data_IF_721300101581
#
_entry.id   IF_721300101581
#
_cell.length_a   1.000
_cell.length_b   1.000
_cell.length_c   1.000
_cell.angle_alpha   90.00
_cell.angle_beta   90.00
_cell.angle_gamma   90.00
#
_symmetry.space_group_name_H-M   'P 1'
#
loop_
_entity.id
_entity.type
_entity.pdbx_description
1 polymer ?
#
# COMPACT_ATOMS: atom_id res chain seq x y z
N UNK A 1 21.59 -6.37 -6.04
CA UNK A 1 20.88 -4.87 -5.17
C UNK A 1 19.22 -5.40 -3.65
N UNK A 2 20.06 -4.75 -2.63
CA UNK A 2 19.47 -5.79 -1.30
C UNK A 2 19.34 -7.17 -1.71
N UNK A 3 19.38 -7.72 -3.05
CA UNK A 3 19.65 -9.58 -2.51
C UNK A 3 21.12 -10.17 -2.40
N UNK A 4 21.73 -8.93 -2.00
CA UNK A 4 23.00 -9.48 -1.43
C UNK A 4 23.61 -8.93 -0.16
N UNK A 5 22.39 -8.19 0.62
CA UNK A 5 22.57 -8.07 2.34
C UNK A 5 21.77 -9.21 2.85
N UNK A 6 22.19 -10.23 3.52
CA UNK A 6 21.51 -10.85 4.43
C UNK A 6 20.79 -10.50 5.63
N UNK A 7 19.57 -10.80 5.63
CA UNK A 7 19.18 -10.52 6.63
C UNK A 7 18.03 -8.97 6.19
N UNK A 8 18.60 -8.21 5.30
CA UNK A 8 17.28 -6.86 4.94
C UNK A 8 15.94 -7.63 4.45
N UNK A 9 15.08 -7.61 5.11
CA UNK A 9 14.05 -7.87 4.53
C UNK A 9 13.15 -7.13 3.32
N UNK A 10 12.89 -8.27 2.09
CA UNK A 10 12.82 -6.57 0.89
C UNK A 10 11.09 -6.09 0.84
N UNK A 11 11.57 -4.94 0.50
CA UNK A 11 9.82 -4.53 0.59
C UNK A 11 8.51 -4.91 0.30
N UNK A 12 7.66 -4.89 1.59
CA UNK A 12 6.30 -5.67 1.73
C UNK A 12 5.53 -4.89 1.82
N UNK A 13 4.27 -5.02 1.54
CA UNK A 13 2.93 -4.64 2.46
C UNK A 13 2.64 -5.80 2.96
N UNK A 14 2.96 -5.97 5.05
CA UNK A 14 2.51 -6.47 5.73
C UNK A 14 0.69 -7.06 6.15
N UNK A 15 0.71 -8.56 5.65
CA UNK A 15 -0.75 -9.27 5.84
C UNK A 15 -1.39 -8.95 4.31
N UNK A 16 -0.53 -8.79 3.29
CA UNK A 16 -1.06 -8.41 1.87
C UNK A 16 -1.75 -9.98 1.70
N UNK A 17 -2.95 -10.25 0.55
CA UNK A 17 -3.19 -11.23 0.48
C UNK A 17 -2.50 -12.07 -0.70
N UNK A 18 -2.19 -13.18 -0.65
CA UNK A 18 -1.31 -13.95 -1.59
C UNK A 18 -2.29 -13.44 -2.95
N UNK A 19 -1.59 -13.58 -4.19
CA UNK A 19 -1.73 -14.10 -5.80
C UNK A 19 -1.32 -13.25 -6.52
N UNK A 20 -1.65 -13.66 -7.90
CA UNK A 20 -1.10 -13.15 -9.46
C UNK A 20 -2.18 -12.84 -10.00
N UNK A 21 -2.62 -11.26 -9.53
CA UNK A 21 -3.71 -10.76 -10.54
C UNK A 21 -3.15 -9.62 -11.47
N UNK A 22 -3.62 -10.04 -12.65
CA UNK A 22 -3.29 -9.62 -13.97
C UNK A 22 -4.42 -7.91 -14.76
N UNK A 23 -4.28 -7.14 -14.80
CA UNK A 23 -5.78 -6.05 -15.28
C UNK A 23 -4.68 -5.22 -15.27
N UNK A 24 -5.68 -4.13 -16.50
CA UNK A 24 -5.51 -2.89 -16.41
C UNK A 24 -5.13 -1.93 -14.85
N UNK A 25 -4.15 -0.69 -15.27
CA UNK A 25 -3.61 -0.12 -14.44
C UNK A 25 -4.60 1.14 -13.99
N UNK A 26 -5.28 1.50 -12.67
CA UNK A 26 -5.55 2.55 -12.87
C UNK A 26 -5.23 3.41 -11.82
N UNK A 27 -4.75 4.72 -11.85
CA UNK A 27 -4.41 5.96 -10.97
C UNK A 27 -5.73 6.51 -10.32
N UNK A 28 -5.34 6.17 -8.78
CA UNK A 28 -6.49 7.00 -8.01
C UNK A 28 -6.02 7.59 -6.54
N UNK A 29 -5.16 8.47 -7.25
CA UNK A 29 -4.09 9.88 -6.01
C UNK A 29 -4.04 8.89 -5.16
N UNK A 30 -4.69 9.32 -4.20
CA UNK A 30 -3.79 8.89 -2.06
C UNK A 30 -5.38 7.93 -1.79
N UNK A 31 -6.08 7.45 -2.98
CA UNK A 31 -7.25 5.89 -2.63
C UNK A 31 -8.04 6.16 -1.31
N UNK A 32 -8.52 7.76 -1.23
CA UNK A 32 -9.26 8.18 0.07
C UNK A 32 -10.80 7.84 -1.01
N UNK A 33 -11.40 7.64 0.20
CA UNK A 33 -12.98 7.48 -0.23
C UNK A 33 -13.65 8.64 -1.47
N UNK A 34 -13.04 9.77 -1.07
CA UNK A 34 -13.62 10.75 -2.06
C UNK A 34 -12.59 10.77 -3.92
N UNK A 35 -11.28 10.49 -3.19
CA UNK A 35 -10.62 9.91 -4.76
C UNK A 35 -11.52 8.49 -5.39
N UNK A 36 -12.05 8.03 -4.73
CA UNK A 36 -12.81 6.55 -5.67
C UNK A 36 -14.74 7.11 -5.97
N UNK A 37 -14.77 8.14 -5.01
CA UNK A 37 -16.24 8.73 -5.55
C UNK A 37 -16.31 9.98 -6.74
N UNK A 38 -14.57 10.61 -6.88
CA UNK A 38 -14.79 11.04 -8.20
C UNK A 38 -14.21 10.29 -9.21
N UNK A 39 -13.70 9.41 -9.08
CA UNK A 39 -14.00 8.24 -10.26
C UNK A 39 -14.62 7.07 -10.95
N UNK A 40 -15.75 7.58 -9.91
CA UNK A 40 -17.07 6.82 -10.55
C UNK A 40 -18.19 7.66 -10.47
N UNK A 41 -18.12 8.85 -10.21
CA UNK A 41 -19.48 9.81 -9.65
C UNK A 41 -19.21 10.64 -11.11
N UNK A 42 -18.08 11.54 -11.45
CA UNK A 42 -17.79 12.53 -11.98
C UNK A 42 -16.59 12.31 -13.44
N UNK A 43 -16.04 10.72 -13.21
CA UNK A 43 -15.50 10.62 -14.15
C UNK A 43 -15.59 9.14 -14.64
N UNK A 44 -16.69 8.65 -14.88
CA UNK A 44 -17.20 7.82 -15.23
C UNK A 44 -16.32 6.40 -15.49
N UNK A 45 -15.50 6.14 -14.47
CA UNK A 45 -14.17 4.98 -14.03
C UNK A 45 -14.65 4.10 -13.37
N UNK A 46 -14.57 2.81 -13.90
CA UNK A 46 -14.87 1.56 -12.88
C UNK A 46 -13.39 0.96 -12.58
N UNK A 47 -13.11 0.76 -11.56
CA UNK A 47 -12.22 -0.10 -11.22
C UNK A 47 -12.28 -1.66 -10.99
N UNK A 48 -13.01 -1.77 -10.81
CA UNK A 48 -14.04 -3.47 -10.84
C UNK A 48 -13.01 -4.09 -11.44
N UNK A 49 -12.52 -5.31 -11.05
CA UNK A 49 -11.52 -6.03 -11.65
C UNK A 49 -9.61 -5.87 -12.07
N UNK A 50 -10.04 -4.61 -11.75
CA UNK A 50 -8.56 -3.87 -11.87
C UNK A 50 -7.66 -3.46 -10.94
N UNK A 51 -6.30 -3.35 -11.35
CA UNK A 51 -5.40 -2.80 -10.73
C UNK A 51 -5.40 -1.20 -10.15
N UNK A 52 -5.43 -1.33 -8.98
CA UNK A 52 -5.17 0.19 -8.74
C UNK A 52 -3.65 0.74 -8.75
N UNK A 53 -3.31 1.94 -8.95
CA UNK A 53 -1.99 2.59 -8.45
C UNK A 53 -2.54 3.67 -7.75
N UNK A 54 -1.90 4.02 -6.53
CA UNK A 54 -2.00 4.93 -5.37
C UNK A 54 -0.46 5.25 -4.75
N UNK A 55 -0.71 6.89 -4.61
CA UNK A 55 0.45 7.57 -3.55
C UNK A 55 0.03 6.99 -2.15
N UNK A 56 1.15 6.90 -1.23
CA UNK A 56 1.08 7.10 0.08
C UNK A 56 0.77 8.53 0.42
N UNK A 57 0.55 8.90 1.47
CA UNK A 57 0.52 9.80 2.20
C UNK A 57 -1.25 10.60 2.60
N UNK A 58 -1.66 11.23 3.27
CA UNK A 58 -2.92 11.65 3.48
C UNK A 58 -3.91 10.92 4.34
N UNK A 59 -4.07 9.34 4.38
CA UNK A 59 -4.75 8.51 4.91
C UNK A 59 -4.25 7.11 5.61
N UNK A 60 -4.16 6.68 6.56
CA UNK A 60 -3.47 5.42 6.79
C UNK A 60 -4.09 4.30 5.42
N UNK A 61 -2.37 3.78 5.24
CA UNK A 61 -2.69 2.66 4.10
C UNK A 61 -3.60 1.66 3.79
N UNK A 62 -4.12 1.30 5.77
CA UNK A 62 -4.71 0.22 5.45
C UNK A 62 -6.80 0.59 4.67
N UNK A 63 -6.89 1.71 5.27
CA UNK A 63 -7.98 2.42 4.57
C UNK A 63 -7.89 2.42 3.27
N UNK A 64 -6.52 2.74 2.59
CA UNK A 64 -6.39 2.89 1.18
C UNK A 64 -7.15 1.75 0.54
N UNK A 65 -6.43 0.09 1.21
CA UNK A 65 -6.64 -1.43 0.96
C UNK A 65 -8.40 -1.38 0.92
N UNK A 66 -9.04 -1.11 2.25
CA UNK A 66 -9.98 -0.96 2.33
C UNK A 66 -11.23 -0.44 1.75
N UNK A 67 -10.74 0.77 0.82
CA UNK A 67 -11.43 1.64 -0.15
C UNK A 67 -11.39 0.98 -1.08
N UNK A 68 -10.32 0.82 -1.86
CA UNK A 68 -10.13 0.17 -3.16
C UNK A 68 -10.58 -1.46 -3.06
N UNK A 69 -10.69 -2.54 -1.82
CA UNK A 69 -11.66 -3.05 -2.10
C UNK A 69 -13.14 -3.14 -2.16
N UNK A 70 -13.62 -1.99 -1.46
CA UNK A 70 -15.27 -1.59 -1.58
C UNK A 70 -15.16 -0.97 -2.94
N UNK A 71 -14.51 -0.62 -4.12
CA UNK A 71 -14.43 -0.24 -5.08
C UNK A 71 -14.33 -1.25 -6.04
N UNK A 72 -14.29 -2.51 -5.91
CA UNK A 72 -13.89 -3.62 -6.73
C UNK A 72 -12.27 -3.85 -7.27
N UNK A 73 -11.70 -3.33 -6.81
CA UNK A 73 -10.02 -3.68 -7.30
C UNK A 73 -9.76 -5.22 -6.90
N UNK A 74 -8.72 -5.42 -7.86
CA UNK A 74 -8.26 -6.92 -7.19
C UNK A 74 -6.84 -7.06 -7.12
N UNK A 75 -6.01 -5.63 -7.13
CA UNK A 75 -4.67 -5.24 -6.47
C UNK A 75 -4.70 -3.99 -6.26
N UNK A 76 -3.73 -3.82 -5.75
CA UNK A 76 -3.18 -2.26 -5.18
C UNK A 76 -1.53 -2.17 -4.93
N UNK A 77 -1.26 -1.27 -5.81
CA UNK A 77 0.27 -0.72 -5.91
C UNK A 77 0.69 0.59 -5.04
N UNK A 78 1.07 0.82 -4.13
CA UNK A 78 1.64 1.99 -3.60
C UNK A 78 2.58 2.11 -3.93
N UNK A 79 2.75 3.98 -3.65
CA UNK A 79 4.16 4.70 -4.45
C UNK A 79 4.42 5.49 -3.26
N UNK A 80 5.84 5.95 -3.15
CA UNK A 80 6.34 6.98 -2.71
C UNK A 80 6.34 8.56 -3.54
N UNK A 81 5.23 9.05 -3.70
CA UNK A 81 5.31 10.51 -4.80
C UNK A 81 6.19 11.38 -4.26
N UNK A 82 7.21 11.57 -4.75
CA UNK A 82 8.08 12.76 -4.43
C UNK A 82 7.38 13.98 -3.96
N UNK A 83 6.24 14.55 -4.47
CA UNK A 83 5.36 15.54 -3.89
C UNK A 83 5.13 15.50 -2.83
N UNK A 84 5.26 14.02 -2.14
CA UNK A 84 4.67 13.90 -0.93
C UNK A 84 6.19 13.46 0.30
N UNK A 85 7.12 12.89 -0.70
CA UNK A 85 7.95 12.41 0.29
C UNK A 85 9.67 13.15 -0.46
N UNK A 86 9.21 14.47 -0.60
CA UNK A 86 11.24 14.94 -1.06
C UNK A 86 10.65 16.34 -0.54
N UNK A 87 11.65 16.62 0.15
CA UNK A 87 11.83 17.97 0.80
C UNK A 87 12.60 18.91 -0.50
N UNK A 88 12.17 20.00 -0.89
CA UNK A 88 13.27 20.71 -1.64
C UNK A 88 14.17 21.29 -1.33
N UNK A 89 15.38 21.21 -2.06
CA UNK A 89 17.13 21.11 -2.22
C UNK A 89 17.39 20.46 -1.42
N UNK A 90 17.03 19.37 -1.04
CA UNK A 90 17.55 18.20 -0.06
C UNK A 90 18.19 17.18 -1.11
N UNK A 91 19.51 17.18 -1.40
CA UNK A 91 19.81 15.87 -2.12
C UNK A 91 19.14 13.72 -1.37
N UNK A 92 19.08 12.94 -2.48
CA UNK A 92 18.61 11.83 -2.21
C UNK A 92 19.52 11.24 -1.23
N UNK A 93 19.22 10.23 -0.28
CA UNK A 93 20.33 9.39 0.69
C UNK A 93 21.15 8.41 -0.82
N UNK A 94 22.81 8.59 -0.40
CA UNK A 94 23.29 8.55 0.63
C UNK A 94 23.17 10.19 0.69
N UNK A 95 23.77 11.18 -0.11
CA UNK A 95 24.28 12.42 -0.03
C UNK A 95 23.52 13.08 0.69
N UNK A 96 21.96 13.12 0.96
CA UNK A 96 21.33 13.73 2.01
C UNK A 96 20.22 13.03 2.75
N UNK A 97 19.33 13.20 2.89
CA UNK A 97 18.11 12.61 3.91
C UNK A 97 16.70 12.41 2.81
N UNK A 98 16.64 12.56 1.74
CA UNK A 98 15.58 12.46 0.63
C UNK A 98 15.27 11.12 0.59
N UNK A 99 14.10 10.99 0.43
CA UNK A 99 14.41 9.19 -0.38
C UNK A 99 14.35 8.49 -1.90
N UNK A 100 15.47 8.16 -2.02
CA UNK A 100 16.08 7.76 -3.12
C UNK A 100 14.82 7.37 -4.16
N UNK A 101 15.10 7.01 -5.04
CA UNK A 101 13.96 6.76 -6.15
C UNK A 101 13.59 4.77 -6.45
N UNK A 102 14.64 4.76 -5.93
CA UNK A 102 14.51 2.77 -5.57
C UNK A 102 14.23 2.79 -3.69
N UNK A 103 13.83 3.97 -3.04
CA UNK A 103 12.95 3.51 -1.84
C UNK A 103 11.82 2.86 -1.97
N UNK A 104 11.29 2.06 -1.10
CA UNK A 104 9.71 1.95 -1.13
C UNK A 104 9.39 1.74 0.16
N UNK A 105 8.61 2.23 0.90
CA UNK A 105 8.07 2.46 2.17
C UNK A 105 7.22 0.98 2.16
N UNK A 106 7.55 0.50 3.15
CA UNK A 106 7.33 -0.71 4.05
C UNK A 106 6.01 -0.50 5.07
N UNK A 107 5.21 -1.23 5.31
CA UNK A 107 4.17 -1.25 6.53
C UNK A 107 3.05 -2.17 6.68
N UNK A 108 2.59 -2.34 7.56
CA UNK A 108 1.14 -3.23 7.43
C UNK A 108 0.15 -2.51 6.82
N UNK A 109 -0.87 -3.40 6.25
CA UNK A 109 -1.65 -3.00 5.59
C UNK A 109 -3.69 -3.23 6.36
N UNK A 110 -3.36 -4.04 7.50
CA UNK A 110 -4.75 -4.15 8.48
C UNK A 110 -5.37 -3.17 8.86
N UNK A 111 -6.79 -3.58 8.86
CA UNK A 111 -7.98 -2.61 9.32
C UNK A 111 -8.48 -2.91 10.88
N UNK A 112 -7.59 -2.94 11.84
CA UNK A 112 -7.84 -3.46 12.82
C UNK A 112 -8.82 -2.63 13.60
N UNK A 113 -9.08 -1.34 13.74
CA UNK A 113 -10.01 -0.60 14.25
C UNK A 113 -10.19 -0.89 16.05
N UNK A 114 -8.91 -1.07 16.66
CA UNK A 114 -8.49 -1.42 17.57
C UNK A 114 -8.45 -2.77 18.31
N UNK A 115 -8.73 -3.66 17.44
CA UNK A 115 -8.74 -5.00 17.76
C UNK A 115 -7.61 -6.09 18.12
N UNK A 116 -6.56 -5.53 18.13
CA UNK A 116 -5.04 -6.07 18.80
C UNK A 116 -4.68 -6.96 18.22
N UNK A 117 -4.28 -8.24 18.26
CA UNK A 117 -4.16 -9.42 17.49
C UNK A 117 -5.21 -9.62 16.43
N UNK A 118 -5.02 -9.83 15.30
CA UNK A 118 -6.22 -10.23 14.67
C UNK A 118 -6.79 -11.13 15.08
N UNK A 119 -6.08 -12.43 15.45
CA UNK A 119 -6.88 -13.56 15.72
C UNK A 119 -6.99 -13.80 17.53
N UNK A 120 -7.02 -12.90 17.87
CA UNK A 120 -7.69 -13.05 19.79
C UNK A 120 -8.09 -11.73 19.91
N UNK A 121 -9.01 -11.01 18.91
CA UNK A 121 -9.70 -9.73 19.26
C UNK A 121 -10.39 -9.90 20.78
N UNK A 122 -10.19 -8.80 21.89
CA UNK A 122 -10.25 -8.82 23.10
C UNK A 122 -9.86 -9.48 24.02
N UNK A 123 -8.89 -10.16 23.64
CA UNK A 123 -8.09 -11.32 24.29
C UNK A 123 -6.45 -11.52 24.58
N UNK A 124 -5.99 -11.61 25.43
CA UNK A 124 -4.16 -11.57 25.37
C UNK A 124 -4.12 -12.92 24.45
N UNK A 125 -3.30 -12.62 23.53
CA UNK A 125 -2.48 -13.95 22.68
C UNK A 125 -1.72 -14.76 23.42
N UNK A 126 -2.41 -15.34 24.47
CA UNK A 126 -1.43 -16.78 25.30
C UNK A 126 -1.42 -17.43 24.75
N UNK A 127 -0.52 -18.44 25.44
CA UNK A 127 0.08 -19.69 24.74
C UNK A 127 -1.43 -20.48 24.48
N UNK A 128 -2.52 -21.09 25.65
CA UNK A 128 -3.47 -21.63 25.50
C UNK A 128 -4.97 -20.55 24.99
N UNK A 129 -4.93 -19.27 24.31
CA UNK A 129 -5.94 -18.36 24.03
C UNK A 129 -6.48 -19.31 22.85
N UNK A 130 -7.67 -19.22 22.70
CA UNK A 130 -8.54 -19.79 21.52
C UNK A 130 -8.03 -18.43 20.41
N UNK A 131 -8.01 -19.25 19.21
CA UNK A 131 -7.23 -18.33 17.93
C UNK A 131 -8.39 -18.26 16.91
N UNK A 132 -8.80 -17.57 16.30
CA UNK A 132 -9.07 -17.55 14.72
C UNK A 132 -8.31 -17.89 13.83
N UNK A 133 -8.58 -19.15 12.62
CA UNK A 133 -8.30 -19.59 12.03
C UNK A 133 -7.36 -17.73 10.80
N UNK A 134 -5.98 -18.26 10.41
CA UNK A 134 -5.45 -17.29 9.55
C UNK A 134 -6.25 -16.71 8.62
N UNK A 135 -6.82 -17.29 8.06
CA UNK A 135 -7.70 -16.47 6.91
C UNK A 135 -8.78 -16.05 7.51
N UNK A 136 -9.48 -15.96 9.08
CA UNK A 136 -10.56 -15.65 9.22
C UNK A 136 -10.12 -14.32 10.51
N UNK A 137 -9.04 -13.93 10.45
CA UNK A 137 -8.29 -12.48 10.96
C UNK A 137 -8.69 -11.13 10.85
N UNK A 138 -9.15 -10.95 11.96
CA UNK A 138 -9.79 -9.52 12.03
C UNK A 138 -8.99 -8.19 11.07
N UNK A 139 -9.51 -7.61 10.15
CA UNK A 139 -8.88 -6.72 9.46
C UNK A 139 -7.95 -7.07 8.41
N UNK A 140 -7.72 -8.20 8.18
CA UNK A 140 -7.00 -8.92 6.82
C UNK A 140 -7.49 -8.02 5.38
N UNK A 141 -6.70 -7.60 4.47
CA UNK A 141 -6.88 -7.72 3.19
C UNK A 141 -7.23 -8.55 2.49
N UNK A 142 -8.36 -8.84 0.89
CA UNK A 142 -9.14 -9.60 0.29
C UNK A 142 -8.09 -9.79 -0.70
N UNK A 143 -7.13 -8.88 -1.07
CA UNK A 143 -6.54 -8.50 -2.36
C UNK A 143 -5.33 -7.79 -2.29
N UNK A 144 -4.28 -8.46 -3.15
CA UNK A 144 -2.48 -8.01 -2.70
C UNK A 144 -2.20 -7.08 -2.95
N UNK A 145 -1.66 -6.66 -2.27
CA UNK A 145 -1.01 -5.14 -2.07
C UNK A 145 0.72 -5.43 -2.06
N UNK A 146 1.63 -4.07 -2.69
CA UNK A 146 2.54 -4.03 -2.83
C UNK A 146 2.96 -2.93 -2.74
N UNK A 147 4.20 -1.97 -1.83
CA UNK A 147 5.09 -1.24 -2.03
C UNK A 147 5.92 -0.96 -3.22
N UNK A 148 5.95 0.31 -4.16
CA UNK A 148 7.19 0.04 -5.10
C UNK A 148 7.60 1.54 -4.19
N UNK A 149 9.17 1.80 -5.47
CA UNK A 149 9.66 2.88 -5.52
C UNK A 149 9.30 3.92 -6.59
N UNK A 150 9.71 5.22 -6.11
CA UNK A 150 8.89 6.29 -7.40
C UNK A 150 9.81 6.22 -8.32
N UNK A 151 10.75 5.69 -8.93
CA UNK A 151 11.31 5.05 -9.66
C UNK A 151 10.34 3.85 -10.54
N UNK A 152 9.94 2.80 -10.23
CA UNK A 152 9.50 2.02 -11.05
C UNK A 152 7.93 2.53 -10.80
N UNK A 153 7.24 3.16 -10.38
CA UNK A 153 6.35 3.99 -10.12
C UNK A 153 6.34 4.91 -11.55
N UNK A 154 7.39 5.82 -12.07
CA UNK A 154 7.58 6.47 -13.52
C UNK A 154 7.05 4.99 -14.42
N UNK A 155 7.80 3.66 -14.81
CA UNK A 155 7.64 2.98 -15.38
C UNK A 155 6.10 2.22 -15.61
N UNK A 156 5.54 2.06 -14.64
CA UNK A 156 4.32 2.14 -14.49
C UNK A 156 3.35 3.08 -15.06
N UNK A 157 3.84 4.64 -14.62
CA UNK A 157 2.38 5.76 -14.98
C UNK A 157 3.00 6.26 -15.93
N UNK A 158 4.18 6.31 -16.80
CA UNK A 158 4.56 7.45 -17.93
C UNK A 158 3.85 6.83 -19.69
N UNK A 159 3.78 5.74 -19.73
CA UNK A 159 2.18 5.43 -20.41
C UNK A 159 0.60 5.04 -20.34
N UNK A 160 0.77 5.65 -19.32
CA UNK A 160 -0.70 5.26 -18.66
C UNK A 160 -1.77 6.09 -19.73
N UNK A 161 -2.87 5.14 -20.41
CA UNK A 161 -3.71 6.39 -20.99
C UNK A 161 -5.10 6.50 -20.42
N UNK A 162 -6.13 7.21 -21.33
CA UNK A 162 -7.04 7.60 -20.63
C UNK A 162 -7.03 9.15 -20.42
N UNK A 163 -7.97 9.77 -19.36
CA UNK A 163 -8.24 10.74 -19.39
C UNK A 163 -7.39 11.27 -18.53
N UNK A 164 -7.11 12.72 -18.94
CA UNK A 164 -5.73 13.49 -17.85
C UNK A 164 -6.08 13.98 -16.16
N UNK A 165 -5.84 13.68 -15.48
CA UNK A 165 -6.26 13.71 -13.88
C UNK A 165 -6.65 15.38 -13.68
N UNK A 166 -7.52 15.48 -12.72
CA UNK A 166 -7.40 16.69 -11.68
C UNK A 166 -6.08 17.25 -11.47
N UNK A 167 -5.86 18.78 -11.56
CA UNK A 167 -4.92 19.47 -11.13
C UNK A 167 -3.97 19.07 -9.84
N UNK A 168 -5.20 18.87 -8.55
CA UNK A 168 -4.96 18.19 -7.42
C UNK A 168 -4.35 16.46 -7.29
N UNK A 169 -4.94 16.08 -8.06
CA UNK A 169 -4.15 14.76 -8.48
C UNK A 169 -2.46 14.55 -8.55
N UNK A 170 -1.90 15.48 -9.35
CA UNK A 170 -0.65 15.24 -10.13
C UNK A 170 0.23 15.20 -8.77
N UNK A 171 1.27 14.65 -8.70
CA UNK A 171 2.12 14.46 -8.23
C UNK A 171 3.27 15.65 -8.97
N UNK A 172 4.46 14.91 -8.47
CA UNK A 172 5.65 15.48 -8.85
C UNK A 172 6.75 14.94 -9.97
N UNK A 173 5.95 13.80 -10.49
CA UNK A 173 6.89 12.67 -11.40
C UNK A 173 6.86 13.85 -12.71
N UNK A 174 7.76 14.00 -13.38
CA UNK A 174 7.63 14.14 -14.46
C UNK A 174 7.03 12.78 -16.06
N UNK A 175 5.99 13.05 -15.36
CA UNK A 175 4.62 12.16 -16.22
C UNK A 175 3.28 12.63 -16.32
N UNK A 176 2.65 12.63 -17.00
CA UNK A 176 1.07 12.96 -17.10
C UNK A 176 0.31 12.80 -16.20
N UNK A 177 0.36 11.37 -15.34
CA UNK A 177 -0.86 11.34 -14.14
C UNK A 177 -1.94 10.72 -14.87
N UNK A 178 -1.62 10.41 -16.22
CA UNK A 178 -3.12 10.06 -16.94
C UNK A 178 -4.15 8.70 -16.23
N UNK A 179 -5.20 8.68 -15.64
CA UNK A 179 -5.76 7.84 -14.93
C UNK A 179 -5.90 6.60 -15.76
N UNK A 180 -5.71 6.10 -16.88
CA UNK A 180 -6.33 4.99 -17.41
C UNK A 180 -8.07 4.78 -17.67
N UNK A 181 -8.48 3.70 -17.84
CA UNK A 181 -8.09 2.42 -17.23
C UNK A 181 -6.72 1.98 -18.39
N UNK A 182 -5.77 1.13 -17.68
CA UNK A 182 -5.00 0.52 -19.63
C UNK A 182 -3.72 1.53 -19.73
N UNK A 183 -3.43 1.12 -20.75
CA UNK A 183 -2.39 2.35 -21.27
C UNK A 183 -2.76 3.26 -22.91
N UNK A 184 -1.81 3.66 -23.26
CA UNK A 184 -1.85 4.20 -24.56
C UNK A 184 -1.82 3.67 -25.33
N UNK A 185 -2.07 4.19 -26.55
CA UNK A 185 -3.04 3.22 -27.49
C UNK A 185 -1.68 2.23 -28.32
N UNK A 186 -0.39 2.42 -28.13
CA UNK A 186 1.29 2.09 -28.40
C UNK A 186 0.85 1.01 -27.67
N UNK A 187 0.65 0.85 -26.46
CA UNK A 187 0.47 -0.24 -25.30
C UNK A 187 -0.73 -0.85 -24.62
N UNK A 188 -1.70 -0.73 -25.78
CA UNK A 188 -3.33 -1.07 -25.10
C UNK A 188 -3.63 -2.30 -25.02
N UNK A 189 -2.47 -3.48 -25.78
CA UNK A 189 -2.62 -4.89 -24.86
C UNK A 189 -1.46 -5.29 -23.65
N UNK A 190 -0.92 -4.55 -23.32
CA UNK A 190 -0.43 -4.62 -22.12
C UNK A 190 -1.15 -4.85 -21.04
N UNK A 191 -1.03 -5.12 -20.18
CA UNK A 191 -1.56 -5.34 -18.83
C UNK A 191 -0.22 -5.29 -17.63
N UNK A 192 -0.73 -5.07 -15.91
CA UNK A 192 0.18 -4.92 -15.10
C UNK A 192 -0.11 -6.60 -14.54
N UNK A 193 0.52 -7.37 -13.77
CA UNK A 193 1.07 -7.97 -13.06
C UNK A 193 1.01 -8.17 -11.69
N UNK A 194 0.48 -8.26 -10.42
CA UNK A 194 1.26 -8.52 -9.44
C UNK A 194 1.48 -10.03 -8.96
N UNK A 195 2.74 -10.14 -8.33
CA UNK A 195 2.86 -11.57 -7.62
C UNK A 195 3.49 -11.57 -6.49
N UNK A 196 2.62 -11.84 -5.14
CA UNK A 196 2.40 -12.02 -3.93
C UNK A 196 2.54 -13.23 -3.46
N UNK A 197 3.22 -13.56 -2.73
CA UNK A 197 3.79 -14.97 -2.06
C UNK A 197 4.19 -14.97 -0.47
N UNK A 198 3.72 -13.59 -0.06
CA UNK A 198 3.89 -13.49 1.39
C UNK A 198 2.99 -14.89 2.61
N UNK A 199 3.26 -14.74 3.29
CA UNK A 199 2.73 -16.05 4.58
C UNK A 199 2.52 -15.48 5.66
N UNK A 200 1.31 -15.25 6.22
CA UNK A 200 1.26 -14.92 7.80
C UNK A 200 1.24 -16.11 8.48
N UNK A 201 2.07 -15.90 10.08
CA UNK A 201 2.62 -17.01 10.96
C UNK A 201 2.54 -16.55 12.36
N UNK A 202 1.98 -16.91 13.33
CA UNK A 202 2.10 -16.75 14.36
C UNK A 202 3.08 -16.88 15.25
N UNK A 203 4.20 -15.62 15.48
CA UNK A 203 5.42 -15.54 15.90
C UNK A 203 4.99 -15.13 17.30
N UNK A 204 5.80 -15.74 17.89
CA UNK A 204 6.54 -14.59 19.40
C UNK A 204 6.84 -13.58 19.60
N UNK A 205 5.97 -12.53 19.88
CA UNK A 205 6.81 -11.38 20.53
C UNK A 205 6.46 -10.82 21.91
N UNK A 206 7.62 -10.21 22.40
CA UNK A 206 8.52 -9.96 23.56
C UNK A 206 8.26 -8.67 23.86
N UNK A 207 7.86 -8.16 24.83
CA UNK A 207 7.00 -6.83 25.62
C UNK A 207 8.32 -6.72 26.35
N UNK A 208 9.15 -5.94 26.87
CA UNK A 208 9.84 -5.64 28.45
C UNK A 208 8.82 -4.41 29.09
N UNK A 209 8.68 -4.81 30.62
CA UNK A 209 8.01 -3.83 31.44
C UNK A 209 9.04 -3.87 32.79
N UNK A 210 9.46 -2.55 32.71
CA UNK A 210 9.95 -1.68 34.41
C UNK A 210 9.20 -1.30 34.93
N UNK A 211 9.16 -1.12 36.56
CA UNK A 211 8.23 -0.56 36.96
C UNK A 211 9.42 0.19 38.51
N UNK A 212 9.33 1.55 38.50
CA UNK A 212 9.69 2.25 39.86
C UNK A 212 7.92 1.95 40.29
N UNK A 213 8.28 1.46 41.79
CA UNK A 213 7.43 1.88 43.13
C UNK A 213 7.32 3.48 43.45
N UNK A 214 5.85 3.73 43.22
CA UNK A 214 5.69 4.87 44.08
C UNK A 214 5.60 4.91 45.22
N UNK A 215 6.04 6.05 46.12
CA UNK A 215 6.17 5.81 47.17
C UNK A 215 5.47 6.55 47.99
N UNK A 216 3.99 7.08 47.74
CA UNK A 216 2.83 7.32 47.89
C UNK A 216 1.81 6.43 47.62
N UNK A 217 1.46 6.37 46.44
CA UNK A 217 0.14 5.72 45.54
C UNK A 217 1.40 4.57 44.79
N UNK A 218 1.43 3.20 45.17
CA UNK A 218 2.25 2.43 44.08
C UNK A 218 2.05 1.54 43.05
#
# INVERSE_FOLDING_TARGET
GYEDVSNIVPPYSAFSAQGQPEGDLVYVNYGRTEDFFQLEREMGINVTGKIVIVRYGRIFRGNKVKNAMLAGAKGIIMFSDPADYWAAGVQPYPDGWNLPGGGAQRGNVLNLNGAGDPLTPGYPAKEYTYRFSLEDGVGLPKIPVHPIGFHDAVHLLKNMGGQIPPNNWKGSLNISYRIGPGFTDDFKSQKVRMNIQTNNQVTRIYNVIGRIRGALEP
#
